data_IF_944732556977
#
_entry.id   IF_944732556977
#
_cell.length_a   1.000
_cell.length_b   1.000
_cell.length_c   1.000
_cell.angle_alpha   90.00
_cell.angle_beta   90.00
_cell.angle_gamma   90.00
#
_symmetry.space_group_name_H-M   'P 1'
#
loop_
_entity.id
_entity.type
_entity.pdbx_description
1 polymer ?
#
# COMPACT_ATOMS: atom_id res chain seq x y z
N UNK A 1 -13.19 16.95 -7.43
CA UNK A 1 -13.52 15.36 -5.71
C UNK A 1 -12.16 14.80 -5.29
N UNK A 2 -11.80 14.42 -3.99
CA UNK A 2 -10.39 14.00 -3.44
C UNK A 2 -10.67 12.60 -3.97
N UNK A 3 -9.81 11.88 -4.48
CA UNK A 3 -9.59 10.36 -4.27
C UNK A 3 -9.55 10.03 -3.25
N UNK A 4 -10.30 8.47 -2.82
CA UNK A 4 -10.38 7.98 -1.63
C UNK A 4 -8.79 7.45 -1.14
N UNK A 5 -8.01 6.97 0.12
CA UNK A 5 -7.40 6.54 0.24
C UNK A 5 -6.72 5.34 -0.50
N UNK A 6 -8.02 4.49 -0.94
CA UNK A 6 -8.08 3.37 -1.57
C UNK A 6 -7.63 3.47 -2.67
N UNK A 7 -8.05 4.25 -3.66
CA UNK A 7 -7.67 5.01 -4.92
C UNK A 7 -6.29 5.45 -5.11
N UNK A 8 -5.88 6.03 -4.15
CA UNK A 8 -4.55 6.94 -4.38
C UNK A 8 -3.54 5.41 -4.01
N UNK A 9 -3.87 4.72 -3.24
CA UNK A 9 -2.93 3.87 -2.52
C UNK A 9 -2.84 2.73 -3.88
N UNK A 10 -4.04 2.43 -4.72
CA UNK A 10 -3.79 1.41 -5.62
C UNK A 10 -3.03 1.93 -7.04
N UNK A 11 -3.11 3.36 -7.27
CA UNK A 11 -2.27 4.48 -8.20
C UNK A 11 -0.61 3.88 -7.52
N UNK A 12 -0.49 3.97 -6.06
CA UNK A 12 1.04 3.70 -6.06
C UNK A 12 1.66 2.14 -6.27
N UNK A 13 0.79 1.36 -5.88
CA UNK A 13 0.70 0.24 -6.12
C UNK A 13 1.16 -0.56 -7.52
N UNK A 14 0.25 0.11 -8.24
CA UNK A 14 0.35 -0.41 -9.72
C UNK A 14 1.42 0.32 -10.57
N UNK A 15 1.90 1.30 -10.11
CA UNK A 15 3.32 2.17 -10.42
C UNK A 15 4.59 1.42 -9.87
N UNK A 16 4.27 0.93 -8.38
CA UNK A 16 5.50 0.39 -7.98
C UNK A 16 5.94 -1.22 -8.32
N UNK A 17 4.71 -1.68 -8.12
CA UNK A 17 4.62 -3.04 -8.82
C UNK A 17 4.95 -3.64 -10.30
N UNK A 18 4.27 -2.86 -11.18
CA UNK A 18 3.89 -3.54 -12.33
C UNK A 18 2.73 -3.92 -12.59
N UNK A 19 1.78 -3.84 -11.75
CA UNK A 19 0.93 -4.82 -11.81
C UNK A 19 -0.28 -4.22 -12.53
N UNK A 20 -1.68 -4.66 -12.82
CA UNK A 20 -2.80 -4.18 -13.58
C UNK A 20 -3.74 -3.60 -12.18
N UNK A 21 -4.52 -2.51 -12.67
CA UNK A 21 -5.62 -2.32 -11.65
C UNK A 21 -6.18 -2.78 -11.12
N UNK A 22 -6.59 -3.88 -11.91
CA UNK A 22 -8.10 -5.16 -11.78
C UNK A 22 -7.06 -6.17 -10.86
N UNK A 23 -6.24 -6.02 -10.76
CA UNK A 23 -5.17 -6.91 -9.70
C UNK A 23 -5.40 -6.41 -8.33
N UNK A 24 -5.69 -5.44 -8.40
CA UNK A 24 -5.43 -4.55 -6.91
C UNK A 24 -6.50 -4.94 -6.13
N UNK A 25 -6.98 -5.93 -5.58
CA UNK A 25 -8.57 -5.63 -4.59
C UNK A 25 -7.94 -5.10 -3.43
N UNK A 26 -8.70 -5.26 -2.34
CA UNK A 26 -8.68 -5.31 -0.86
C UNK A 26 -7.75 -6.57 -0.22
N UNK A 27 -8.48 -7.49 -0.72
CA UNK A 27 -7.86 -8.69 -0.35
C UNK A 27 -7.09 -9.45 -0.81
N UNK A 28 -6.49 -8.67 -1.81
CA UNK A 28 -5.29 -9.38 -2.72
C UNK A 28 -3.70 -8.95 -1.55
N UNK A 29 -3.17 -10.14 -1.61
CA UNK A 29 -1.78 -9.83 -0.47
C UNK A 29 -0.86 -9.61 -1.41
N UNK A 30 0.08 -8.71 -1.22
CA UNK A 30 1.20 -8.04 -1.88
C UNK A 30 2.34 -8.96 -2.72
N UNK A 31 2.40 -10.41 -1.54
CA UNK A 31 2.88 -11.46 -1.68
C UNK A 31 3.15 -12.22 -2.89
N UNK A 32 1.83 -13.11 -2.39
CA UNK A 32 1.32 -14.18 -3.31
C UNK A 32 0.31 -13.59 -4.39
N UNK A 33 -0.31 -12.59 -3.65
CA UNK A 33 -1.11 -12.04 -5.55
C UNK A 33 -0.68 -11.23 -6.23
N UNK A 34 0.19 -10.27 -6.13
CA UNK A 34 1.13 -9.02 -6.70
C UNK A 34 2.31 -9.62 -6.88
N UNK A 35 3.11 -10.63 -6.15
CA UNK A 35 3.84 -11.51 -6.75
C UNK A 35 5.16 -10.09 -6.05
N UNK A 36 5.16 -9.22 -4.91
CA UNK A 36 5.99 -8.34 -4.35
C UNK A 36 7.04 -9.40 -3.64
N UNK A 37 8.35 -8.78 -3.48
CA UNK A 37 9.36 -9.16 -3.10
C UNK A 37 10.11 -8.86 -2.14
N UNK A 38 10.66 -8.88 -0.65
CA UNK A 38 11.41 -7.54 -0.17
C UNK A 38 11.63 -6.66 -0.49
N UNK A 39 12.16 -6.34 -1.40
CA UNK A 39 12.66 -5.06 -1.82
C UNK A 39 11.39 -4.52 -2.67
N UNK A 40 10.49 -4.83 -3.19
CA UNK A 40 9.08 -4.31 -3.60
C UNK A 40 8.45 -3.80 -2.32
N UNK A 41 8.44 -4.43 -1.55
CA UNK A 41 7.43 -3.84 -0.49
C UNK A 41 8.12 -2.49 0.56
N UNK A 42 9.73 -2.66 0.20
CA UNK A 42 9.83 -1.71 1.20
C UNK A 42 10.06 -0.23 0.41
N UNK A 43 10.05 -0.34 -1.02
CA UNK A 43 9.80 0.61 -1.85
C UNK A 43 8.37 1.12 -2.03
N UNK A 44 7.88 0.28 -1.91
CA UNK A 44 5.73 0.52 -1.55
C UNK A 44 5.80 1.42 -0.31
N UNK A 45 6.37 0.91 0.96
CA UNK A 45 6.31 1.50 1.90
C UNK A 45 7.11 2.96 2.00
N UNK A 46 8.18 3.11 1.19
CA UNK A 46 8.90 3.80 1.18
C UNK A 46 7.66 5.48 0.44
N UNK A 47 7.21 4.90 -0.51
CA UNK A 47 6.10 5.64 -1.55
C UNK A 47 5.02 5.89 -0.64
N UNK A 48 4.34 4.89 -0.07
CA UNK A 48 3.29 5.52 0.68
C UNK A 48 3.63 6.53 1.50
N UNK A 49 4.89 6.47 2.41
CA UNK A 49 5.18 7.67 3.40
C UNK A 49 5.32 8.81 3.01
N UNK A 50 5.80 8.76 1.37
CA UNK A 50 5.86 10.37 1.03
C UNK A 50 4.97 10.67 0.30
N UNK A 51 3.48 9.99 -0.18
CA UNK A 51 2.73 10.17 -0.79
C UNK A 51 1.32 10.95 0.63
N UNK A 52 1.47 10.11 1.73
CA UNK A 52 0.59 10.46 2.45
C UNK A 52 1.05 11.41 3.92
N UNK A 53 2.65 11.41 3.67
CA UNK A 53 3.33 12.11 5.02
C UNK A 53 3.40 11.72 6.01
N UNK A 54 3.27 10.28 6.29
CA UNK A 54 3.52 10.00 7.56
C UNK A 54 4.80 8.84 7.52
N UNK A 55 5.12 8.17 8.98
CA UNK A 55 6.07 7.56 8.84
C UNK A 55 5.26 5.84 9.71
N UNK A 56 6.35 4.51 8.69
CA UNK A 56 5.85 3.27 8.82
C UNK A 56 6.93 2.73 8.96
N UNK A 57 6.69 2.21 10.25
CA UNK A 57 7.95 1.50 11.05
C UNK A 57 8.13 0.10 10.43
N UNK A 58 9.26 -0.39 10.74
CA UNK A 58 9.45 -1.50 10.44
C UNK A 58 8.29 -2.69 10.84
N UNK A 59 8.15 -2.64 11.89
CA UNK A 59 7.13 -3.31 12.68
C UNK A 59 5.75 -3.21 11.93
N UNK A 60 5.48 -1.97 11.93
CA UNK A 60 4.19 -1.94 11.04
C UNK A 60 3.97 -2.25 9.97
N UNK A 61 5.35 -2.17 8.71
CA UNK A 61 5.25 -2.47 8.07
C UNK A 61 4.91 -4.28 7.21
N UNK A 62 5.72 -4.74 8.40
CA UNK A 62 5.57 -6.67 8.77
C UNK A 62 4.00 -7.18 8.39
N UNK A 63 3.15 -5.98 9.48
CA UNK A 63 1.65 -5.80 9.63
C UNK A 63 1.04 -5.81 8.42
N UNK A 64 1.40 -5.14 7.36
CA UNK A 64 1.29 -4.79 6.39
C UNK A 64 1.11 -5.98 5.17
N UNK A 65 -0.02 -6.59 5.16
CA UNK A 65 0.10 -8.33 4.26
C UNK A 65 -0.53 -7.90 2.75
N UNK A 66 -2.06 -7.20 3.04
CA UNK A 66 -3.11 -7.24 1.77
C UNK A 66 -3.07 -5.83 1.80
N UNK A 67 -3.81 -5.47 0.20
CA UNK A 67 -4.60 -3.80 0.36
C UNK A 67 -5.35 -3.42 1.15
N UNK A 68 -6.21 -4.19 1.79
CA UNK A 68 -6.64 -3.60 2.50
C UNK A 68 -6.17 -3.26 3.94
N UNK A 69 -5.07 -4.11 4.18
CA UNK A 69 -4.34 -3.83 5.47
C UNK A 69 -3.65 -2.37 5.64
N UNK A 70 -2.82 -2.00 4.22
CA UNK A 70 -2.51 -0.81 4.21
C UNK A 70 -3.48 0.64 3.77
N UNK A 71 -4.83 0.24 3.68
CA UNK A 71 -5.51 1.30 3.30
C UNK A 71 -6.15 1.33 4.81
N UNK A 72 -6.09 0.64 5.18
CA UNK A 72 -6.40 0.50 6.84
C UNK A 72 -5.55 1.51 7.95
N UNK A 73 -4.37 1.43 7.55
CA UNK A 73 -2.96 1.84 7.82
C UNK A 73 -2.89 3.06 7.74
N UNK A 74 -3.11 3.38 6.16
CA UNK A 74 -2.99 4.82 6.17
C UNK A 74 -4.20 5.47 6.59
N UNK A 75 -5.45 4.87 7.21
CA UNK A 75 -6.61 5.74 6.85
C UNK A 75 -6.40 6.45 7.85
N UNK A 76 -5.92 5.14 9.04
CA UNK A 76 -6.11 5.23 10.73
C UNK A 76 -4.74 6.50 10.85
N UNK A 77 -3.52 6.37 9.99
CA UNK A 77 -2.54 7.82 10.74
C UNK A 77 -3.58 8.97 10.00
N UNK A 78 -4.04 8.85 8.69
CA UNK A 78 -4.68 10.55 8.42
C UNK A 78 -6.03 10.73 9.50
N UNK A 79 -6.41 10.01 9.91
CA UNK A 79 -7.59 10.12 10.94
C UNK A 79 -7.37 10.89 11.98
N UNK A 80 -6.00 10.47 12.75
CA UNK A 80 -5.56 10.59 13.81
C UNK A 80 -5.00 12.41 13.74
#
# INVERSE_FOLDING_TARGET
>A
MTASTYERLKKIIVEQLGVDEADVKPEASFVDDLNADSLDLVELVMSLEEEFGTEISDEDAENIRTVQDAVDYVDERLNQ
#
